data_IF_184074829364
#
_entry.id   IF_184074829364
#
_cell.length_a   1.000
_cell.length_b   1.000
_cell.length_c   1.000
_cell.angle_alpha   90.00
_cell.angle_beta   90.00
_cell.angle_gamma   90.00
#
_symmetry.space_group_name_H-M   'P 1'
#
loop_
_entity.id
_entity.type
_entity.pdbx_description
1 polymer ?
#
# COMPACT_ATOMS: atom_id res chain seq x y z
N UNK A 1 -5.52 4.40 10.93
CA UNK A 1 -6.41 3.65 10.29
C UNK A 1 -6.19 4.07 9.12
N UNK A 2 -6.38 2.98 8.16
CA UNK A 2 -5.29 3.16 6.19
C UNK A 2 -6.23 3.09 5.67
N UNK A 3 -6.70 3.39 4.93
CA UNK A 3 -7.03 3.90 3.41
C UNK A 3 -6.31 3.64 2.52
N UNK A 4 -6.77 2.68 1.17
CA UNK A 4 -5.89 2.35 0.30
C UNK A 4 -6.79 2.12 -1.19
N UNK A 5 -6.00 2.56 -2.20
CA UNK A 5 -5.94 1.76 -3.56
C UNK A 5 -5.18 0.62 -3.59
N UNK A 6 -5.70 0.00 -3.98
CA UNK A 6 -5.37 -1.61 -4.07
C UNK A 6 -4.95 -2.27 -5.44
N UNK A 7 -3.80 -3.31 -5.76
CA UNK A 7 -3.70 -4.24 -6.83
C UNK A 7 -3.05 -5.46 -6.39
N UNK A 8 -4.37 -6.50 -5.95
CA UNK A 8 -4.34 -7.89 -5.66
C UNK A 8 -4.36 -8.68 -6.58
N UNK A 9 -4.11 -9.85 -5.98
CA UNK A 9 -4.10 -11.21 -6.33
C UNK A 9 -3.97 -12.58 -5.73
N UNK A 10 -4.06 -13.70 -6.05
CA UNK A 10 -3.92 -14.45 -4.95
C UNK A 10 -2.64 -14.79 -4.06
N UNK A 11 -1.59 -13.81 -4.04
CA UNK A 11 -0.24 -14.21 -3.51
C UNK A 11 0.72 -13.05 -3.56
N UNK A 12 0.23 -11.64 -3.94
CA UNK A 12 0.69 -10.27 -4.16
C UNK A 12 -0.70 -9.28 -3.73
N UNK A 13 -0.71 -8.13 -3.69
CA UNK A 13 -0.53 -6.85 -3.25
C UNK A 13 0.16 -5.47 -3.45
N UNK A 14 0.02 -4.64 -4.03
CA UNK A 14 0.33 -3.07 -3.88
C UNK A 14 -0.75 -2.33 -3.95
N UNK A 15 -0.56 -1.50 -2.69
CA UNK A 15 -1.17 -0.60 -2.62
C UNK A 15 -0.18 0.88 -2.65
N UNK A 16 -1.02 2.13 -2.73
CA UNK A 16 -0.73 3.90 -1.87
C UNK A 16 -2.06 3.21 -1.12
N UNK A 17 -1.33 3.86 0.42
CA UNK A 17 -2.10 3.66 1.50
C UNK A 17 -1.94 5.27 2.17
N UNK A 18 -2.60 5.83 2.82
CA UNK A 18 -2.72 6.66 3.47
C UNK A 18 -3.03 6.11 4.92
N UNK A 19 -2.11 6.27 6.04
CA UNK A 19 -1.92 6.08 7.60
C UNK A 19 -2.05 7.20 8.17
N UNK A 20 -2.95 7.06 9.35
CA UNK A 20 -3.11 8.13 10.07
C UNK A 20 -2.17 7.73 11.68
N UNK A 21 -0.79 8.32 11.82
CA UNK A 21 -0.39 8.04 12.87
C UNK A 21 0.36 9.36 13.43
N UNK A 22 0.62 9.23 14.81
CA UNK A 22 0.93 10.29 15.83
C UNK A 22 0.78 11.74 15.14
N UNK A 23 -0.50 11.80 14.97
CA UNK A 23 -1.62 12.94 14.59
C UNK A 23 -1.19 13.45 13.19
N UNK A 24 -0.39 12.62 12.35
CA UNK A 24 -0.51 13.34 10.90
C UNK A 24 -0.61 12.38 9.92
N UNK A 25 -0.85 12.83 8.26
CA UNK A 25 -1.47 11.75 6.97
C UNK A 25 -0.34 11.67 6.73
N UNK A 26 -0.37 10.10 6.47
CA UNK A 26 1.34 9.61 5.72
C UNK A 26 1.03 8.87 4.63
N UNK A 27 1.34 9.67 3.41
CA UNK A 27 1.10 8.55 2.33
C UNK A 27 2.69 7.86 2.21
N UNK A 28 2.17 6.39 1.44
CA UNK A 28 2.70 5.16 1.72
C UNK A 28 2.61 4.27 0.70
N UNK A 29 3.97 3.93 -0.34
CA UNK A 29 3.34 3.02 -0.95
C UNK A 29 4.23 1.66 -0.07
N UNK A 30 3.36 0.69 -0.81
CA UNK A 30 3.38 -0.99 0.06
C UNK A 30 3.06 -2.06 -1.00
N UNK A 31 4.19 -3.01 -1.01
CA UNK A 31 3.90 -4.46 -2.01
C UNK A 31 3.96 -5.54 -0.83
N UNK A 32 3.41 -6.47 -1.07
CA UNK A 32 3.32 -7.93 -0.55
C UNK A 32 3.32 -8.87 -1.71
N UNK A 33 4.16 -9.83 -1.40
CA UNK A 33 4.46 -11.48 -1.93
C UNK A 33 4.46 -12.49 -1.22
N UNK A 34 3.17 -13.47 -1.41
CA UNK A 34 3.69 -14.81 -0.68
C UNK A 34 4.73 -15.39 -1.38
N UNK A 35 5.37 -15.90 -1.04
CA UNK A 35 6.48 -17.51 -1.46
C UNK A 35 5.57 -18.78 -1.49
N UNK A 36 6.08 -19.30 -2.40
CA UNK A 36 5.34 -20.89 -2.32
C UNK A 36 5.65 -21.60 -0.91
N UNK A 37 6.96 -20.76 0.20
CA UNK A 37 6.79 -21.59 1.03
C UNK A 37 6.09 -21.08 2.55
N UNK A 38 5.08 -20.19 2.11
CA UNK A 38 3.86 -19.09 2.51
C UNK A 38 4.61 -18.25 3.23
N UNK A 39 6.12 -17.83 3.03
CA UNK A 39 6.64 -16.61 3.82
C UNK A 39 6.30 -15.23 2.90
N UNK A 40 5.72 -14.30 3.91
CA UNK A 40 5.73 -12.91 3.03
C UNK A 40 6.70 -12.01 2.74
N UNK A 41 7.13 -11.23 1.79
CA UNK A 41 7.93 -10.58 1.90
C UNK A 41 7.07 -9.17 1.31
N UNK A 42 7.45 -8.42 2.38
CA UNK A 42 6.71 -6.92 2.62
C UNK A 42 7.69 -6.03 2.33
N UNK A 43 7.15 -5.09 1.82
CA UNK A 43 8.24 -3.44 1.69
C UNK A 43 6.81 -2.83 1.56
N UNK A 44 7.71 -1.35 2.68
CA UNK A 44 6.84 -0.30 3.21
C UNK A 44 7.89 1.05 2.41
N UNK A 45 7.51 1.99 1.79
CA UNK A 45 7.96 3.28 1.54
C UNK A 45 6.96 4.30 2.01
N UNK A 46 7.56 5.19 2.97
CA UNK A 46 6.97 6.45 2.88
C UNK A 46 7.54 7.79 2.22
N UNK A 47 6.52 7.87 1.25
CA UNK A 47 6.68 8.71 0.10
C UNK A 47 6.43 10.11 0.88
N UNK A 48 5.65 11.05 1.40
CA UNK A 48 5.43 11.91 2.54
C UNK A 48 4.53 12.00 3.41
N UNK A 49 4.44 13.09 4.47
CA UNK A 49 3.11 13.42 5.06
C UNK A 49 2.61 14.32 4.22
N UNK A 50 1.36 13.75 4.24
CA UNK A 50 0.40 15.18 4.12
C UNK A 50 -0.42 15.88 4.79
N UNK A 51 -0.43 17.53 4.30
CA UNK A 51 -0.88 18.49 5.41
C UNK A 51 -2.21 18.67 4.95
N UNK A 52 -3.07 17.97 4.42
CA UNK A 52 -4.64 18.16 4.91
C UNK A 52 -5.29 16.21 4.52
N UNK A 53 -6.42 15.95 4.47
CA UNK A 53 -7.24 14.80 4.53
C UNK A 53 -7.75 14.49 3.26
N UNK A 54 -6.93 15.10 2.23
CA UNK A 54 -7.84 15.19 0.50
C UNK A 54 -6.71 14.68 0.27
N UNK A 55 -6.45 13.41 -0.79
CA UNK A 55 -5.27 13.01 -1.47
C UNK A 55 -6.26 11.83 -2.41
N UNK A 56 -6.48 12.11 -3.50
CA UNK A 56 -6.11 11.52 -5.08
C UNK A 56 -5.03 10.27 -5.02
N UNK A 57 -6.03 9.06 -5.65
CA UNK A 57 -5.23 7.98 -6.13
C UNK A 57 -5.33 7.35 -7.52
N UNK A 58 -4.62 6.84 -7.76
CA UNK A 58 -4.80 6.80 -9.55
C UNK A 58 -4.04 5.25 -9.51
N UNK A 59 -4.18 4.15 -10.69
CA UNK A 59 -3.38 3.22 -11.00
C UNK A 59 -3.54 2.84 -12.56
N UNK A 60 -2.45 3.25 -13.20
CA UNK A 60 -2.43 2.77 -14.76
C UNK A 60 -2.27 1.43 -14.93
N UNK A 61 -2.96 0.55 -15.64
CA UNK A 61 -2.50 -0.86 -15.85
C UNK A 61 -2.21 -1.29 -16.83
N UNK A 62 -0.99 -1.24 -17.32
CA UNK A 62 -0.37 -1.74 -18.73
C UNK A 62 -0.28 -3.07 -18.98
N UNK A 63 0.36 -3.16 -20.33
CA UNK A 63 0.35 -4.42 -20.71
C UNK A 63 1.72 -5.55 -20.10
N UNK A 64 1.50 -6.60 -19.97
CA UNK A 64 2.27 -7.58 -19.18
C UNK A 64 2.01 -7.25 -17.44
N UNK A 65 0.90 -6.74 -17.23
CA UNK A 65 0.51 -6.34 -15.55
C UNK A 65 1.29 -5.35 -15.14
N UNK A 66 1.88 -4.65 -15.83
CA UNK A 66 2.95 -3.32 -15.27
C UNK A 66 1.84 -2.39 -14.10
N UNK A 67 1.63 -2.15 -13.03
CA UNK A 67 0.81 -0.95 -12.82
C UNK A 67 1.83 -0.13 -11.78
N UNK A 68 1.25 1.03 -12.13
CA UNK A 68 1.92 2.50 -12.18
C UNK A 68 1.13 3.19 -10.95
N UNK A 69 1.38 3.67 -9.88
CA UNK A 69 0.96 3.97 -9.25
C UNK A 69 1.06 5.79 -9.15
N UNK A 70 0.14 6.77 -8.69
CA UNK A 70 0.17 8.31 -9.23
C UNK A 70 -0.77 8.17 -7.64
N UNK A 71 -0.16 9.75 -7.12
CA UNK A 71 -1.37 10.28 -6.15
C UNK A 71 -1.32 11.94 -6.63
N UNK A 72 -2.55 12.41 -5.91
CA UNK A 72 -2.30 13.82 -6.75
C UNK A 72 -3.18 14.59 -5.07
N UNK A 73 -2.18 15.77 -5.16
CA UNK A 73 -3.16 16.64 -4.02
C UNK A 73 -4.15 17.19 -4.61
N UNK A 74 -4.43 18.27 -3.41
CA UNK A 74 -5.42 19.13 -4.22
C UNK A 74 -5.58 19.72 -5.39
N UNK A 75 -3.98 20.03 -5.54
CA UNK A 75 -4.10 21.10 -7.38
C UNK A 75 -4.15 19.83 -8.29
N UNK A 76 -4.95 18.89 -8.19
CA UNK A 76 -5.06 17.89 -9.49
C UNK A 76 -3.95 17.65 -10.38
N UNK A 77 -2.86 17.54 -9.65
CA UNK A 77 -0.87 17.42 -10.11
C UNK A 77 -0.72 16.40 -9.82
N UNK A 78 -0.88 15.43 -11.29
CA UNK A 78 -0.87 13.73 -10.82
C UNK A 78 0.70 13.22 -10.60
N UNK A 79 1.25 12.86 -9.50
CA UNK A 79 2.68 12.93 -9.05
C UNK A 79 2.74 11.43 -8.99
N UNK A 80 3.71 11.06 -9.89
CA UNK A 80 3.95 9.46 -10.44
C UNK A 80 5.09 8.16 -9.17
N UNK A 81 4.43 7.66 -8.76
CA UNK A 81 5.32 7.00 -7.97
C UNK A 81 6.44 6.27 -8.64
N UNK A 82 7.48 6.08 -7.78
CA UNK A 82 8.94 6.11 -8.89
C UNK A 82 8.82 4.51 -9.29
N UNK A 83 8.13 4.18 -8.47
CA UNK A 83 8.50 2.71 -8.49
C UNK A 83 6.93 1.47 -9.33
N UNK A 84 7.17 0.82 -10.20
CA UNK A 84 6.34 -0.23 -10.71
C UNK A 84 5.96 -1.30 -9.55
N UNK A 85 4.80 -1.88 -10.09
CA UNK A 85 4.45 -2.91 -9.69
C UNK A 85 4.06 -4.03 -10.19
N UNK A 86 4.19 -5.16 -10.43
CA UNK A 86 4.08 -6.43 -11.59
C UNK A 86 3.35 -7.37 -11.61
N UNK A 87 1.85 -7.14 -11.79
CA UNK A 87 1.09 -8.47 -11.43
C UNK A 87 1.38 -9.43 -11.99
N UNK A 88 1.82 -10.65 -10.70
CA UNK A 88 1.94 -11.88 -11.33
C UNK A 88 0.88 -12.84 -12.15
N UNK A 89 1.14 -13.50 -12.63
CA UNK A 89 0.47 -14.06 -13.56
C UNK A 89 -0.55 -15.03 -12.10
N UNK A 90 -1.94 -15.14 -12.32
CA UNK A 90 -2.95 -15.49 -11.29
C UNK A 90 -3.12 -17.35 -12.12
N UNK A 91 -3.95 -18.17 -11.51
CA UNK A 91 -4.53 -19.69 -11.30
C UNK A 91 -5.76 -19.16 -12.05
N UNK A 92 -6.23 -18.40 -11.95
CA UNK A 92 -7.89 -18.40 -12.33
C UNK A 92 -8.61 -16.50 -11.96
N UNK A 93 -8.39 -15.80 -10.70
CA UNK A 93 -8.95 -15.10 -10.13
C UNK A 93 -8.20 -13.50 -11.10
N UNK A 94 -7.10 -13.25 -11.98
CA UNK A 94 -6.46 -12.29 -12.26
C UNK A 94 -5.99 -11.39 -11.20
N UNK A 95 -5.84 -10.55 -11.51
CA UNK A 95 -5.38 -9.29 -10.75
C UNK A 95 -6.87 -8.53 -10.96
N UNK A 96 -6.76 -8.02 -9.55
CA UNK A 96 -7.86 -7.20 -9.81
C UNK A 96 -7.67 -5.49 -8.63
N UNK A 97 -8.52 -4.66 -9.08
CA UNK A 97 -7.92 -2.68 -8.61
C UNK A 97 -9.35 -3.01 -7.51
N UNK A 98 -9.02 -2.62 -6.25
CA UNK A 98 -10.19 -1.94 -5.00
C UNK A 98 -9.61 -0.89 -4.42
N UNK A 99 -10.64 -0.55 -3.61
CA UNK A 99 -10.15 0.42 -2.38
C UNK A 99 -10.47 -0.58 -1.31
N UNK A 100 -9.81 -0.12 -0.46
CA UNK A 100 -9.96 -0.76 1.20
C UNK A 100 -9.63 0.04 1.93
N UNK A 101 -10.48 -0.03 3.43
CA UNK A 101 -10.23 0.59 4.50
C UNK A 101 -9.74 -0.21 6.02
N UNK A 102 -9.06 -0.09 6.54
CA UNK A 102 -9.10 -1.04 7.72
C UNK A 102 -8.35 0.03 8.88
N UNK A 103 -8.80 -0.50 10.27
CA UNK A 103 -8.60 0.13 11.29
C UNK A 103 -7.25 -0.86 11.96
N UNK A 104 -5.81 -0.45 12.25
CA UNK A 104 -4.85 -1.13 13.03
C UNK A 104 -5.53 -1.33 14.36
N UNK A 105 -5.60 -2.24 14.85
CA UNK A 105 -5.86 -3.04 16.26
C UNK A 105 -4.70 -2.18 17.11
N UNK A 106 -4.15 -1.52 17.89
CA UNK A 106 -3.03 -0.61 18.91
C UNK A 106 -2.75 -2.33 19.15
N UNK A 107 -1.45 -2.51 18.61
CA UNK A 107 -0.54 -3.76 19.28
C UNK A 107 -0.06 -3.40 20.68
N UNK A 108 -0.65 -4.46 21.76
CA UNK A 108 -0.14 -3.97 23.20
C UNK A 108 1.61 -4.37 22.56
N UNK A 109 2.23 -2.56 23.23
CA UNK A 109 3.55 -2.59 23.30
C UNK A 109 4.11 -3.90 24.68
N UNK A 110 4.90 -4.65 24.80
CA UNK A 110 5.54 -5.60 25.37
C UNK A 110 6.09 -5.11 25.83
N UNK A 111 6.24 -4.53 26.91
CA UNK A 111 7.70 -4.04 27.53
C UNK A 111 8.30 -5.36 28.08
N UNK A 112 9.42 -5.49 27.42
CA UNK A 112 10.43 -6.32 28.26
C UNK A 112 11.24 -5.83 29.33
N UNK A 113 10.32 -6.16 30.79
CA UNK A 113 10.87 -5.92 31.74
C UNK A 113 12.36 -6.83 32.25
N UNK A 114 13.20 -6.00 31.57
CA UNK A 114 15.02 -7.15 31.68
C UNK A 114 14.90 -6.79 33.20
N UNK A 115 14.72 -7.69 34.34
CA UNK A 115 15.15 -7.93 35.62
C UNK A 115 16.45 -8.87 35.49
N UNK A 116 17.51 -8.30 35.32
CA UNK A 116 19.04 -8.69 36.06
C UNK A 116 19.69 -7.76 36.30
#
# INVERSE_FOLDING_TARGET
MGEDLIIYGERYAAALTIIFNHDKYILCYRYRWIKDSGIVDEYQEEIMQLSISVCQFKVDVGLKGICQFYYAKQDNQWIKITRNFVAGKGKWGGAKVAIFASTQARQPTVSMNSNI
#
